data_IF_259933910684
#
_entry.id   IF_259933910684
#
_cell.length_a   1.000
_cell.length_b   1.000
_cell.length_c   1.000
_cell.angle_alpha   90.00
_cell.angle_beta   90.00
_cell.angle_gamma   90.00
#
_symmetry.space_group_name_H-M   'P 1'
#
loop_
_entity.id
_entity.type
_entity.pdbx_description
1 polymer ?
#
# COMPACT_ATOMS: atom_id res chain seq x y z
N UNK A 1 -11.00 16.37 -3.98
CA UNK A 1 -9.96 15.71 -4.64
C UNK A 1 -9.23 14.36 -4.34
N UNK A 2 -9.69 13.83 -3.30
CA UNK A 2 -8.45 13.10 -2.20
C UNK A 2 -8.54 11.36 -3.02
N UNK A 3 -10.13 11.43 -2.84
CA UNK A 3 -10.54 10.45 -3.37
C UNK A 3 -10.39 9.70 -4.24
N UNK A 4 -10.06 10.38 -5.45
CA UNK A 4 -9.78 9.84 -6.98
C UNK A 4 -7.92 9.75 -7.03
N UNK A 5 -7.41 10.17 -6.37
CA UNK A 5 -6.36 10.08 -6.35
C UNK A 5 -5.90 8.21 -5.27
N UNK A 6 -6.65 8.12 -4.54
CA UNK A 6 -6.71 7.20 -3.59
C UNK A 6 -7.36 6.03 -4.65
N UNK A 7 -8.32 5.68 -5.27
CA UNK A 7 -8.87 5.10 -6.51
C UNK A 7 -8.16 4.40 -7.27
N UNK A 8 -6.76 5.59 -7.72
CA UNK A 8 -6.15 5.24 -8.89
C UNK A 8 -5.48 4.42 -8.50
N UNK A 9 -4.54 4.87 -7.03
CA UNK A 9 -3.23 4.62 -6.42
C UNK A 9 -4.34 2.61 -6.37
N UNK A 10 -5.25 2.21 -5.45
CA UNK A 10 -5.80 1.22 -5.46
C UNK A 10 -5.75 0.00 -6.05
N UNK A 11 -6.72 0.98 -7.22
CA UNK A 11 -6.43 0.22 -8.57
C UNK A 11 -5.27 -0.40 -9.25
N UNK A 12 -4.50 0.53 -9.30
CA UNK A 12 -3.19 0.49 -9.83
C UNK A 12 -2.62 -0.92 -8.82
N UNK A 13 -2.71 -0.95 -7.51
CA UNK A 13 -1.85 -1.88 -6.70
C UNK A 13 -2.89 -3.11 -6.42
N UNK A 14 -4.06 -3.31 -6.93
CA UNK A 14 -5.21 -4.22 -6.81
C UNK A 14 -4.70 -4.90 -8.66
N UNK A 15 -4.25 -4.34 -9.52
CA UNK A 15 -3.94 -4.77 -10.56
C UNK A 15 -2.67 -5.20 -10.53
N UNK A 16 -1.74 -4.92 -9.97
CA UNK A 16 -0.58 -5.53 -9.88
C UNK A 16 -0.54 -6.30 -8.60
N UNK A 17 -1.25 -6.74 -8.33
CA UNK A 17 -1.41 -7.85 -7.36
C UNK A 17 -2.13 -9.19 -7.99
N UNK A 18 -2.88 -8.93 -8.73
CA UNK A 18 -3.87 -9.63 -9.64
C UNK A 18 -2.75 -10.23 -10.91
N UNK A 19 -1.87 -9.29 -10.98
CA UNK A 19 -0.99 -9.97 -11.65
C UNK A 19 0.37 -10.95 -11.12
N UNK A 20 0.37 -10.58 -9.84
CA UNK A 20 1.34 -11.74 -9.03
C UNK A 20 0.73 -12.48 -8.71
N UNK A 21 -0.59 -12.83 -8.50
CA UNK A 21 -1.19 -13.99 -8.10
C UNK A 21 -1.47 -14.76 -9.27
N UNK A 22 -1.43 -14.39 -11.33
CA UNK A 22 -0.90 -14.99 -12.44
C UNK A 22 0.10 -16.39 -11.91
N UNK A 23 1.20 -15.35 -11.14
CA UNK A 23 2.70 -16.32 -11.39
C UNK A 23 2.00 -17.47 -9.61
N UNK A 24 1.37 -17.36 -8.95
CA UNK A 24 1.07 -18.68 -7.93
C UNK A 24 0.72 -19.44 -8.67
N UNK A 25 0.24 -19.66 -9.66
CA UNK A 25 0.23 -21.30 -10.36
C UNK A 25 1.18 -21.94 -10.43
N UNK A 26 2.56 -20.97 -10.92
CA UNK A 26 3.60 -22.15 -10.97
C UNK A 26 4.33 -22.04 -8.71
N UNK A 27 3.82 -20.93 -8.04
CA UNK A 27 4.99 -20.74 -7.25
C UNK A 27 4.00 -21.61 -5.72
N UNK A 28 2.85 -22.03 -5.91
CA UNK A 28 2.10 -22.97 -5.45
C UNK A 28 2.96 -24.34 -5.38
N UNK A 29 3.19 -24.61 -6.69
CA UNK A 29 3.95 -25.68 -7.06
C UNK A 29 5.26 -26.10 -6.19
N UNK A 30 6.27 -25.19 -5.47
CA UNK A 30 7.11 -24.91 -4.91
C UNK A 30 7.56 -24.43 -3.60
N UNK A 31 6.71 -23.39 -2.80
CA UNK A 31 6.97 -22.34 -1.99
C UNK A 31 6.53 -23.38 -0.42
N UNK A 32 5.65 -24.33 -0.68
CA UNK A 32 4.82 -25.28 0.79
C UNK A 32 5.35 -26.39 0.80
N UNK A 33 6.93 -27.27 0.23
CA UNK A 33 6.65 -28.18 -0.02
C UNK A 33 7.97 -28.80 0.52
N UNK A 34 8.07 -29.67 1.31
CA UNK A 34 9.50 -30.37 1.83
C UNK A 34 10.11 -30.74 1.01
N UNK A 35 11.53 -30.31 0.75
CA UNK A 35 12.50 -31.50 0.37
C UNK A 35 12.17 -32.60 -0.67
N UNK A 36 11.58 -33.25 0.93
CA UNK A 36 11.19 -34.53 0.73
C UNK A 36 10.17 -35.19 -0.57
N UNK A 37 8.96 -34.14 -0.33
CA UNK A 37 8.12 -34.10 -1.08
C UNK A 37 7.98 -33.39 -2.79
N UNK A 38 9.19 -32.82 -2.81
CA UNK A 38 9.00 -31.80 -4.05
C UNK A 38 9.60 -32.40 -5.26
N UNK A 39 8.95 -33.81 -5.65
CA UNK A 39 9.25 -34.09 -7.00
C UNK A 39 9.35 -33.41 -8.15
N UNK A 40 10.63 -33.72 -9.23
CA UNK A 40 11.23 -33.18 -10.32
C UNK A 40 10.30 -32.89 -11.21
N UNK A 41 8.99 -33.54 -11.50
CA UNK A 41 7.95 -32.62 -12.29
C UNK A 41 7.78 -31.60 -11.82
N UNK A 42 7.51 -31.05 -10.83
CA UNK A 42 6.61 -30.11 -10.36
C UNK A 42 7.86 -29.05 -10.23
N UNK A 43 8.96 -29.06 -10.23
CA UNK A 43 9.85 -28.07 -10.23
C UNK A 43 10.31 -27.30 -11.55
N UNK A 44 9.91 -28.78 -12.53
CA UNK A 44 10.26 -28.53 -14.26
C UNK A 44 8.44 -27.93 -14.50
N UNK A 45 7.74 -27.99 -13.99
CA UNK A 45 6.49 -27.45 -14.70
C UNK A 45 6.81 -26.23 -13.81
N UNK A 46 6.80 -25.75 -13.31
CA UNK A 46 7.14 -24.19 -12.96
C UNK A 46 8.34 -23.76 -13.84
N UNK A 47 9.20 -24.19 -14.08
CA UNK A 47 10.20 -23.99 -14.73
C UNK A 47 10.19 -23.54 -15.89
N UNK A 48 9.20 -24.34 -16.33
CA UNK A 48 8.00 -24.08 -18.00
C UNK A 48 7.21 -22.63 -17.81
N UNK A 49 6.82 -22.58 -17.17
CA UNK A 49 6.20 -21.61 -16.89
C UNK A 49 6.71 -20.02 -17.04
N UNK A 50 8.06 -20.65 -16.30
CA UNK A 50 9.15 -19.25 -16.67
C UNK A 50 9.58 -19.27 -17.09
N UNK A 51 9.88 -19.80 -18.26
CA UNK A 51 10.15 -20.03 -19.70
C UNK A 51 9.60 -19.73 -20.90
N UNK A 52 8.50 -19.40 -20.34
CA UNK A 52 7.24 -19.20 -20.92
C UNK A 52 7.39 -17.55 -21.28
N UNK A 53 7.29 -17.73 -19.72
CA UNK A 53 7.42 -16.12 -19.32
C UNK A 53 8.42 -15.03 -19.81
N UNK A 54 9.77 -16.24 -20.33
CA UNK A 54 10.68 -15.37 -20.82
C UNK A 54 10.89 -14.55 -22.04
N UNK A 55 9.79 -15.30 -22.76
CA UNK A 55 9.79 -14.71 -24.17
C UNK A 55 7.99 -14.02 -24.55
N UNK A 56 7.67 -13.82 -23.15
CA UNK A 56 6.66 -12.86 -23.54
C UNK A 56 6.84 -11.97 -24.03
N UNK A 57 6.11 -11.33 -25.52
CA UNK A 57 6.25 -9.81 -25.52
C UNK A 57 6.62 -8.63 -24.93
N UNK A 58 7.92 -7.48 -25.65
CA UNK A 58 7.91 -6.79 -24.66
C UNK A 58 6.65 -6.11 -24.26
N UNK A 59 5.76 -5.89 -25.11
CA UNK A 59 4.79 -4.99 -24.59
C UNK A 59 4.15 -5.20 -23.22
N UNK A 60 3.95 -6.39 -22.98
CA UNK A 60 3.36 -7.09 -21.76
C UNK A 60 4.23 -6.55 -20.48
N UNK A 61 5.46 -6.14 -20.54
CA UNK A 61 6.42 -5.36 -19.60
C UNK A 61 6.35 -4.07 -19.83
N UNK A 62 6.32 -3.78 -20.80
CA UNK A 62 6.13 -1.86 -20.76
C UNK A 62 4.81 -1.70 -20.36
N UNK A 63 3.43 -2.82 -20.32
CA UNK A 63 2.42 -2.52 -19.57
C UNK A 63 2.07 -2.65 -17.78
N UNK A 64 3.19 -3.38 -17.41
CA UNK A 64 3.65 -3.43 -16.38
C UNK A 64 3.84 -1.89 -15.72
N UNK A 65 5.48 -2.02 -16.43
CA UNK A 65 5.92 -0.76 -15.70
C UNK A 65 4.98 0.97 -16.19
N UNK A 66 4.17 0.56 -16.77
CA UNK A 66 3.05 1.53 -16.89
C UNK A 66 2.35 1.64 -16.03
N UNK A 67 1.47 0.43 -15.35
CA UNK A 67 0.74 0.53 -13.73
C UNK A 67 1.65 0.82 -12.91
N UNK A 68 2.65 0.29 -12.69
CA UNK A 68 3.77 0.63 -11.61
C UNK A 68 3.83 1.97 -11.62
N UNK A 69 4.30 2.75 -12.79
CA UNK A 69 4.58 4.38 -12.99
C UNK A 69 2.99 5.61 -12.20
N UNK A 70 1.94 4.78 -13.03
CA UNK A 70 0.65 5.30 -12.15
C UNK A 70 0.27 4.85 -10.86
N UNK A 71 0.69 4.20 -10.46
CA UNK A 71 0.71 4.04 -9.42
C UNK A 71 1.62 4.64 -7.95
N UNK A 72 2.91 4.68 -8.37
CA UNK A 72 4.20 5.55 -7.94
C UNK A 72 3.69 7.05 -8.08
N UNK A 73 3.16 7.52 -9.20
CA UNK A 73 3.13 8.96 -9.71
C UNK A 73 1.61 9.09 -8.23
N UNK A 74 0.68 8.20 -8.86
CA UNK A 74 -0.57 9.14 -7.34
C UNK A 74 -0.27 8.77 -5.82
N UNK A 75 0.88 7.70 -5.64
CA UNK A 75 1.29 7.86 -4.15
C UNK A 75 2.37 8.94 -3.99
N UNK A 76 2.98 9.09 -4.82
CA UNK A 76 3.95 10.53 -4.37
C UNK A 76 3.05 11.97 -4.85
N UNK A 77 2.07 12.15 -5.01
CA UNK A 77 1.35 13.22 -5.36
C UNK A 77 0.57 13.00 -3.38
N UNK A 78 0.18 11.90 -3.66
CA UNK A 78 -0.92 11.58 -1.97
C UNK A 78 0.55 12.26 -0.69
N UNK A 79 1.99 11.42 -0.59
CA UNK A 79 2.57 12.00 0.15
C UNK A 79 2.65 13.80 0.00
N UNK A 80 3.00 14.30 -1.33
CA UNK A 80 3.21 15.96 -0.91
C UNK A 80 2.11 16.53 -0.56
N UNK A 81 0.95 15.70 0.10
CA UNK A 81 0.15 16.50 0.38
C UNK A 81 0.32 17.21 2.11
N UNK A 82 1.00 16.47 2.63
CA UNK A 82 2.16 16.97 3.81
C UNK A 82 1.02 17.12 5.34
N UNK A 83 -0.29 16.20 5.47
CA UNK A 83 -1.41 16.31 6.70
C UNK A 83 -0.42 14.72 7.59
N UNK A 84 -0.46 15.58 8.55
CA UNK A 84 0.13 14.68 10.01
C UNK A 84 -0.44 13.09 9.42
N UNK A 85 -2.23 13.10 9.93
CA UNK A 85 -2.63 11.87 9.24
C UNK A 85 -2.25 11.05 8.34
N UNK A 86 -1.64 11.91 7.09
CA UNK A 86 -1.76 11.14 5.56
C UNK A 86 -0.52 11.02 5.64
N UNK A 87 0.47 11.05 6.50
CA UNK A 87 2.13 11.07 6.08
C UNK A 87 2.02 9.87 6.69
N UNK A 88 1.65 9.29 7.99
CA UNK A 88 2.38 8.05 8.57
C UNK A 88 1.26 6.59 7.35
N UNK A 89 0.04 7.26 7.24
CA UNK A 89 -0.20 5.79 6.04
C UNK A 89 0.67 6.01 4.68
N UNK A 90 0.39 7.07 4.35
CA UNK A 90 1.07 7.44 2.83
C UNK A 90 2.56 6.94 3.03
N UNK A 91 3.13 7.34 3.66
CA UNK A 91 4.88 7.01 4.24
C UNK A 91 5.09 5.32 4.51
N UNK A 92 4.23 4.76 4.86
CA UNK A 92 3.78 3.10 5.08
C UNK A 92 3.91 2.62 3.80
N UNK A 93 2.99 2.87 3.25
CA UNK A 93 2.49 2.33 1.90
C UNK A 93 3.57 2.55 0.90
N UNK A 94 4.30 4.17 0.30
CA UNK A 94 5.75 4.26 -0.46
C UNK A 94 6.41 3.33 0.42
N UNK A 95 7.12 2.81 1.29
CA UNK A 95 7.80 2.41 2.02
C UNK A 95 7.45 0.44 1.08
N UNK A 96 6.58 0.38 1.53
CA UNK A 96 6.32 -1.27 0.98
C UNK A 96 5.97 -1.35 -0.28
N UNK A 97 5.45 -0.24 -0.99
CA UNK A 97 5.33 -0.25 -2.39
C UNK A 97 6.74 -0.22 -3.48
N UNK A 98 7.78 0.83 -2.71
CA UNK A 98 8.82 0.59 -3.30
C UNK A 98 9.93 -0.38 -3.00
N UNK A 99 9.45 -1.18 -2.11
CA UNK A 99 10.82 -2.33 -1.36
C UNK A 99 9.53 -3.65 -2.66
N UNK A 100 8.66 -3.70 -3.12
CA UNK A 100 7.91 -4.39 -3.92
C UNK A 100 8.52 -4.31 -5.27
N UNK A 101 8.64 -3.42 -5.79
CA UNK A 101 9.27 -2.77 -7.19
C UNK A 101 11.12 -2.63 -6.73
N UNK A 102 11.29 -2.62 -5.97
CA UNK A 102 13.05 -2.84 -5.48
C UNK A 102 13.19 -4.36 -6.23
N UNK A 103 12.34 -5.43 -5.03
CA UNK A 103 12.68 -6.84 -4.86
C UNK A 103 12.13 -7.08 -7.11
N UNK A 104 10.89 -6.55 -7.43
CA UNK A 104 11.05 -7.24 -8.55
C UNK A 104 11.57 -6.61 -9.70
N UNK A 105 12.47 -5.73 -9.53
CA UNK A 105 13.34 -4.99 -10.32
C UNK A 105 14.91 -6.28 -10.32
N UNK A 106 15.12 -5.62 -8.87
CA UNK A 106 16.80 -6.49 -8.60
C UNK A 106 16.13 -8.09 -8.77
N UNK A 107 15.58 -8.82 -8.30
CA UNK A 107 15.84 -10.16 -8.27
C UNK A 107 14.71 -11.10 -9.02
N UNK A 108 13.90 -10.21 -9.78
CA UNK A 108 12.58 -11.02 -10.21
C UNK A 108 13.16 -10.94 -11.93
N UNK A 109 12.83 -10.10 -12.30
CA UNK A 109 13.52 -9.92 -13.53
C UNK A 109 14.93 -10.36 -14.22
N UNK A 110 16.16 -9.75 -13.58
CA UNK A 110 17.31 -10.56 -13.91
C UNK A 110 17.18 -11.78 -13.37
N UNK A 111 16.43 -12.60 -12.45
CA UNK A 111 16.22 -13.96 -12.56
C UNK A 111 15.37 -14.76 -14.10
N UNK A 112 14.84 -14.33 -14.31
CA UNK A 112 13.80 -15.30 -15.26
C UNK A 112 14.64 -14.84 -16.66
N UNK A 113 15.20 -13.55 -16.78
CA UNK A 113 16.24 -13.24 -18.24
C UNK A 113 17.49 -14.32 -18.45
N UNK A 114 17.95 -14.78 -17.28
CA UNK A 114 19.16 -14.88 -16.47
C UNK A 114 19.46 -16.56 -16.85
N UNK A 115 18.16 -16.98 -16.36
CA UNK A 115 18.14 -18.16 -15.91
C UNK A 115 16.88 -18.99 -16.95
N UNK A 116 15.87 -19.00 -17.36
CA UNK A 116 15.37 -19.74 -18.15
C UNK A 116 15.20 -19.02 -19.27
N UNK A 117 15.44 -18.22 -20.02
CA UNK A 117 15.41 -17.77 -21.49
C UNK A 117 16.50 -19.14 -22.43
N UNK A 118 17.06 -19.80 -21.86
CA UNK A 118 18.32 -20.87 -22.53
C UNK A 118 17.19 -22.29 -22.50
N UNK A 119 15.93 -22.11 -21.87
CA UNK A 119 15.50 -23.70 -21.45
C UNK A 119 14.63 -23.93 -23.12
N UNK A 120 14.90 -25.28 -23.46
CA UNK A 120 14.20 -25.22 -25.16
C UNK A 120 12.68 -25.07 -24.78
N UNK A 121 11.79 -25.05 -25.89
CA UNK A 121 10.27 -25.05 -25.82
C UNK A 121 10.45 -25.54 -27.22
N UNK A 122 9.07 -26.57 -27.47
CA UNK A 122 8.41 -26.79 -26.31
C UNK A 122 9.21 -28.15 -25.58
N UNK A 123 8.61 -28.35 -24.42
CA UNK A 123 9.24 -29.03 -23.48
C UNK A 123 8.99 -30.58 -23.69
N UNK A 124 9.06 -31.67 -24.44
CA UNK A 124 8.86 -33.40 -24.73
C UNK A 124 8.58 -33.84 -23.48
N UNK A 125 8.93 -33.38 -22.44
CA UNK A 125 8.75 -33.81 -20.94
C UNK A 125 7.54 -33.22 -19.91
N UNK A 126 6.89 -31.99 -20.62
CA UNK A 126 5.90 -31.58 -20.41
C UNK A 126 4.81 -32.43 -21.32
N UNK A 127 4.73 -32.99 -22.36
CA UNK A 127 4.31 -34.03 -23.15
C UNK A 127 4.04 -34.94 -22.35
N UNK A 128 4.94 -35.47 -21.87
CA UNK A 128 5.18 -37.13 -21.61
C UNK A 128 4.92 -36.77 -19.89
N UNK A 129 5.10 -35.91 -19.67
CA UNK A 129 4.59 -35.58 -17.93
C UNK A 129 2.75 -36.43 -18.27
N UNK A 130 1.82 -35.95 -19.22
CA UNK A 130 0.64 -36.14 -18.99
C UNK A 130 0.60 -37.83 -19.53
N UNK A 131 1.25 -38.12 -19.89
CA UNK A 131 1.07 -40.03 -20.56
C UNK A 131 2.39 -40.94 -19.85
N UNK A 132 3.16 -40.43 -18.90
CA UNK A 132 3.43 -41.61 -17.96
C UNK A 132 4.53 -40.76 -17.12
N UNK A 133 3.89 -40.86 -16.00
CA UNK A 133 4.45 -40.90 -14.60
C UNK A 133 6.45 -41.33 -14.04
N UNK A 134 6.99 -42.60 -15.10
CA UNK A 134 7.90 -43.41 -14.98
C UNK A 134 9.02 -43.29 -15.27
N UNK A 135 9.28 -41.82 -15.94
CA UNK A 135 11.02 -41.64 -16.27
C UNK A 135 11.11 -40.28 -16.62
N UNK A 136 11.06 -39.20 -15.52
CA UNK A 136 11.18 -38.03 -15.57
C UNK A 136 12.94 -37.71 -15.72
N UNK A 137 13.27 -36.61 -16.50
CA UNK A 137 14.80 -36.48 -15.82
C UNK A 137 15.01 -35.26 -14.73
N UNK A 138 15.86 -35.76 -14.36
CA UNK A 138 15.89 -35.55 -12.48
C UNK A 138 15.98 -33.62 -12.80
N UNK A 139 15.58 -33.16 -11.55
CA UNK A 139 15.73 -31.61 -11.97
C UNK A 139 17.07 -30.97 -12.13
N UNK A 140 17.63 -30.35 -12.66
CA UNK A 140 18.63 -29.73 -12.76
C UNK A 140 19.39 -29.04 -11.58
N UNK A 141 20.05 -29.37 -10.89
CA UNK A 141 20.53 -28.72 -9.49
C UNK A 141 20.49 -27.01 -9.22
N UNK A 142 21.51 -26.33 -10.45
CA UNK A 142 21.72 -24.83 -10.89
C UNK A 142 20.20 -24.28 -10.85
N UNK A 143 19.20 -25.22 -11.19
CA UNK A 143 17.81 -24.22 -11.74
C UNK A 143 17.23 -24.26 -10.53
N UNK A 144 17.32 -25.02 -9.34
CA UNK A 144 16.47 -25.38 -8.10
C UNK A 144 16.33 -24.00 -7.02
N UNK A 145 17.38 -23.29 -7.51
CA UNK A 145 17.89 -21.96 -6.05
C UNK A 145 17.08 -21.08 -7.10
N UNK A 146 17.44 -20.79 -8.34
CA UNK A 146 16.65 -19.38 -9.02
C UNK A 146 15.10 -19.78 -9.08
N UNK A 147 14.60 -20.63 -9.29
CA UNK A 147 13.20 -21.40 -8.88
C UNK A 147 12.47 -21.01 -8.20
N UNK A 148 13.23 -21.41 -6.78
CA UNK A 148 12.64 -20.80 -5.75
C UNK A 148 12.78 -19.56 -4.71
N UNK A 149 13.68 -18.97 -5.62
CA UNK A 149 13.94 -17.68 -5.71
C UNK A 149 13.01 -16.82 -6.42
N UNK A 150 12.92 -17.10 -7.52
CA UNK A 150 11.35 -16.50 -8.07
C UNK A 150 10.40 -16.08 -7.29
N UNK A 151 10.05 -18.01 -6.52
CA UNK A 151 8.63 -18.17 -6.20
C UNK A 151 8.38 -17.43 -5.08
N UNK A 152 9.79 -17.31 -4.44
CA UNK A 152 9.74 -16.16 -2.54
C UNK A 152 10.01 -14.73 -3.05
N UNK A 153 10.21 -14.26 -3.87
CA UNK A 153 10.15 -13.05 -4.80
C UNK A 153 8.80 -12.58 -4.96
N UNK A 154 7.85 -12.89 -5.53
CA UNK A 154 7.05 -13.12 -5.67
C UNK A 154 5.72 -13.09 -4.36
N UNK A 155 5.79 -13.95 -3.95
CA UNK A 155 5.20 -13.92 -2.49
C UNK A 155 5.74 -12.49 -1.72
N UNK A 156 6.64 -12.17 -1.43
CA UNK A 156 7.65 -11.19 -0.69
C UNK A 156 6.53 -9.93 -1.52
N UNK A 157 6.87 -9.12 -3.07
CA UNK A 157 6.19 -8.75 -3.52
C UNK A 157 4.68 -8.84 -2.97
N UNK A 158 3.56 -9.44 -3.02
CA UNK A 158 2.21 -10.17 -2.65
C UNK A 158 1.91 -9.09 -1.88
N UNK A 159 2.86 -10.24 -0.26
CA UNK A 159 2.76 -9.50 1.01
C UNK A 159 2.73 -8.10 1.44
N UNK A 160 4.39 -7.56 0.36
CA UNK A 160 4.22 -6.14 0.66
C UNK A 160 3.12 -5.49 0.09
N UNK A 161 2.34 -5.84 -1.18
CA UNK A 161 1.45 -4.87 -1.58
C UNK A 161 0.07 -5.05 -1.04
N UNK A 162 -0.35 -6.02 -0.62
CA UNK A 162 -1.46 -6.61 0.57
C UNK A 162 -1.11 -5.69 1.64
N UNK A 163 -0.37 -5.17 2.38
CA UNK A 163 -0.04 -4.51 3.04
C UNK A 163 -0.05 -3.19 2.82
N UNK A 164 0.16 -2.71 1.65
CA UNK A 164 -0.52 -1.48 1.33
C UNK A 164 -1.47 -1.39 1.06
N UNK A 165 -2.78 -2.37 0.71
CA UNK A 165 -4.00 -2.16 0.48
C UNK A 165 -4.51 -2.24 2.18
N UNK A 166 -3.91 -2.68 2.40
CA UNK A 166 -4.43 -3.00 3.90
C UNK A 166 -3.91 -1.33 5.31
N UNK A 167 -3.04 -0.77 4.43
CA UNK A 167 -2.73 0.50 4.74
C UNK A 167 -4.02 1.90 4.39
N UNK A 168 -4.09 1.52 3.66
CA UNK A 168 -4.87 2.11 2.64
C UNK A 168 -6.25 2.03 3.14
N UNK A 169 -7.10 0.79 3.82
CA UNK A 169 -7.80 0.58 4.03
C UNK A 169 -7.72 0.93 5.55
N UNK A 170 -6.92 1.27 6.36
CA UNK A 170 -6.80 1.49 7.77
C UNK A 170 -6.84 3.41 7.61
N UNK A 171 -6.05 3.92 6.80
CA UNK A 171 -6.59 5.90 6.53
C UNK A 171 -8.26 5.80 6.14
N UNK A 172 -8.64 4.76 5.60
CA UNK A 172 -10.04 5.02 5.10
C UNK A 172 -10.83 4.64 6.58
N UNK A 173 -10.40 4.50 7.44
CA UNK A 173 -10.99 3.44 8.79
C UNK A 173 -10.87 4.95 9.23
N UNK A 174 -9.96 5.71 9.72
CA UNK A 174 -9.62 6.70 10.42
C UNK A 174 -10.18 8.18 9.92
N UNK A 175 -10.46 8.52 8.62
CA UNK A 175 -10.91 8.90 8.07
C UNK A 175 -12.39 9.52 8.34
N UNK A 176 -13.17 8.39 8.33
CA UNK A 176 -14.54 8.03 8.71
C UNK A 176 -14.84 8.11 10.44
N UNK A 177 -13.70 7.83 11.18
CA UNK A 177 -13.59 8.16 12.56
C UNK A 177 -13.68 9.33 13.12
N UNK A 178 -12.55 10.37 12.40
CA UNK A 178 -12.67 11.40 12.44
C UNK A 178 -14.41 12.25 12.27
N UNK A 179 -14.33 11.87 10.75
CA UNK A 179 -15.81 12.45 10.19
C UNK A 179 -17.21 12.18 11.39
N UNK A 180 -17.03 11.20 11.80
CA UNK A 180 -18.07 10.54 13.08
C UNK A 180 -18.05 11.77 14.26
N UNK A 181 -17.03 11.93 14.21
CA UNK A 181 -16.61 12.49 15.91
C UNK A 181 -17.20 14.04 15.31
N UNK A 182 -16.33 14.71 14.39
CA UNK A 182 -16.94 15.63 13.69
C UNK A 182 -18.51 16.31 13.44
N UNK A 183 -19.26 15.47 13.48
CA UNK A 183 -20.53 15.54 12.95
C UNK A 183 -21.35 15.54 14.34
N UNK A 184 -21.10 15.03 15.32
CA UNK A 184 -21.47 14.82 16.56
C UNK A 184 -21.15 16.15 17.76
N UNK A 185 -20.16 16.75 17.06
CA UNK A 185 -19.82 17.63 17.96
C UNK A 185 -20.54 19.33 17.38
N UNK A 186 -21.11 18.94 15.87
CA UNK A 186 -21.60 19.92 15.67
C UNK A 186 -22.77 20.15 15.67
N UNK A 187 -23.55 18.46 15.55
CA UNK A 187 -25.08 18.11 16.17
C UNK A 187 -25.49 19.00 17.76
N UNK A 188 -24.27 18.46 18.75
CA UNK A 188 -24.38 18.63 20.02
C UNK A 188 -24.48 20.19 20.31
N UNK A 189 -24.07 20.76 19.76
CA UNK A 189 -23.71 22.47 20.22
C UNK A 189 -25.08 23.33 19.25
N UNK A 190 -25.74 22.87 18.77
CA UNK A 190 -26.91 23.35 18.56
C UNK A 190 -28.19 23.38 19.38
N UNK A 191 -28.10 22.39 20.70
CA UNK A 191 -29.21 22.60 21.54
C UNK A 191 -29.47 22.84 22.80
N UNK A 192 -28.42 24.53 23.04
CA UNK A 192 -27.49 25.02 24.20
C UNK A 192 -28.15 26.58 23.93
N UNK A 193 -29.29 27.05 23.23
CA UNK A 193 -29.85 28.09 22.96
C UNK A 193 -31.07 28.33 24.42
N UNK A 194 -30.41 28.78 25.45
CA UNK A 194 -31.18 28.99 26.59
C UNK A 194 -32.11 30.22 26.40
N UNK A 195 -33.81 30.26 25.90
CA UNK A 195 -34.16 31.65 26.11
C UNK A 195 -35.11 31.65 27.68
N UNK A 196 -34.82 32.84 28.26
CA UNK A 196 -35.80 33.94 29.26
C UNK A 196 -35.23 34.63 30.09
N UNK A 197 -34.86 35.71 30.46
CA UNK A 197 -36.25 36.83 30.08
C UNK A 197 -35.49 38.13 30.62
N UNK A 198 -36.01 39.18 29.89
CA UNK A 198 -36.34 40.33 29.69
C UNK A 198 -36.29 41.08 31.13
N UNK A 199 -36.32 42.14 31.52
CA UNK A 199 -36.59 42.97 32.75
C UNK A 199 -36.32 44.25 32.31
N UNK A 200 -36.51 45.26 31.20
CA UNK A 200 -36.29 46.91 31.22
C UNK A 200 -35.75 47.48 32.13
N UNK A 201 -35.49 48.50 32.56
CA UNK A 201 -35.48 49.77 33.67
C UNK A 201 -34.89 50.57 32.45
N UNK A 202 -35.35 51.80 31.78
CA UNK A 202 -34.67 52.85 31.04
C UNK A 202 -35.36 54.32 31.79
N UNK A 203 -33.98 54.78 31.93
CA UNK A 203 -33.65 56.39 32.03
C UNK A 203 -33.95 57.09 32.91
N UNK A 204 -33.47 58.12 33.33
CA UNK A 204 -33.34 59.56 33.77
C UNK A 204 -32.86 59.74 35.54
N UNK A 205 -32.07 61.01 35.77
CA UNK A 205 -31.90 61.95 35.06
C UNK A 205 -30.73 62.78 36.17
N UNK A 206 -29.83 63.75 35.42
CA UNK A 206 -29.19 64.79 36.77
C UNK A 206 -28.43 64.51 37.60
N UNK A 207 -26.99 64.92 37.45
CA UNK A 207 -26.41 65.99 37.82
C UNK A 207 -26.34 66.51 39.14
N UNK A 208 -24.73 66.42 39.86
CA UNK A 208 -24.48 67.49 40.28
C UNK A 208 -23.37 67.21 41.77
N UNK A 209 -22.33 67.92 41.46
CA UNK A 209 -21.53 68.06 42.54
C UNK A 209 -20.86 67.40 43.47
N UNK A 210 -19.26 66.91 43.60
CA UNK A 210 -18.12 67.50 44.64
C UNK A 210 -17.38 66.07 45.12
N UNK A 211 -16.22 66.12 45.62
CA UNK A 211 -15.66 65.62 46.41
C UNK A 211 -13.92 65.59 45.96
N UNK A 212 -13.07 66.16 45.52
CA UNK A 212 -12.06 66.21 45.32
C UNK A 212 -11.11 66.51 46.79
N UNK A 213 -10.27 65.34 46.96
CA UNK A 213 -8.98 65.82 47.39
C UNK A 213 -7.98 64.26 48.01
N UNK A 214 -7.09 64.85 47.70
CA UNK A 214 -5.67 64.38 48.35
C UNK A 214 -5.27 62.44 48.09
N UNK A 215 -4.13 62.60 47.76
CA UNK A 215 -2.78 61.91 48.47
C UNK A 215 -2.16 60.84 47.73
N UNK A 216 -1.32 61.30 46.71
CA UNK A 216 0.05 61.72 46.19
C UNK A 216 0.84 60.33 47.19
N UNK A 217 1.33 59.60 45.93
CA UNK A 217 2.79 59.31 46.53
C UNK A 217 3.81 57.97 46.98
N UNK A 218 4.56 57.42 46.01
CA UNK A 218 5.82 56.87 45.69
C UNK A 218 5.25 55.59 46.08
N UNK A 219 5.52 54.34 45.26
CA UNK A 219 7.30 54.20 44.78
C UNK A 219 7.48 52.84 45.08
N UNK A 220 8.14 51.98 43.91
CA UNK A 220 8.37 50.29 44.06
C UNK A 220 9.21 49.82 44.20
N UNK A 221 9.25 48.68 44.64
CA UNK A 221 10.88 47.80 45.01
C UNK A 221 10.14 46.52 44.69
N UNK A 222 10.77 45.68 43.42
CA UNK A 222 10.82 44.32 43.56
C UNK A 222 11.38 43.24 44.64
N UNK A 223 11.06 42.26 45.31
CA UNK A 223 11.61 40.96 45.13
C UNK A 223 10.23 39.47 44.70
#
# INVERSE_FOLDING_TARGET
>A
MAGLRTSVFISAVSFLLGLLFTHWIADSLTLWKSPETQTDFRLWTSATYYSILSRMPPALLYLYGGVVSIGATALLWSLGDGQAGNLMFDGGSALLYGTAVFIYIYSVIPNILQNFTSLPLPFEYASKAMSAALDFPAFPSSLKGPTLELASSHLACSVALTGVVALQAGRWWVEQYDEDEQQQTVDGEGDETHPELSEEEGAQSTATEGGDQARKRAGPVRT
#
